data_IF_740954730819
#
_entry.id   IF_740954730819
#
_cell.length_a   1.000
_cell.length_b   1.000
_cell.length_c   1.000
_cell.angle_alpha   90.00
_cell.angle_beta   90.00
_cell.angle_gamma   90.00
#
_symmetry.space_group_name_H-M   'P 1'
#
loop_
_entity.id
_entity.type
_entity.pdbx_description
1 polymer ?
#
# COMPACT_ATOMS: atom_id res chain seq x y z
N UNK A 1 5.08 17.89 4.08
CA UNK A 1 4.80 18.30 3.49
C UNK A 1 3.46 18.29 2.97
N UNK A 2 2.48 17.72 3.34
CA UNK A 2 1.10 18.15 3.28
C UNK A 2 0.33 19.57 4.09
N UNK A 3 1.06 20.24 4.67
CA UNK A 3 0.63 21.32 5.37
C UNK A 3 1.11 22.13 4.30
N UNK A 4 2.87 21.71 3.84
CA UNK A 4 3.15 23.07 2.92
C UNK A 4 2.31 22.63 1.26
N UNK A 5 1.85 22.08 1.11
CA UNK A 5 0.97 21.73 -0.37
C UNK A 5 -0.15 22.79 0.06
N UNK A 6 -0.51 22.63 1.23
CA UNK A 6 -2.15 23.27 1.55
C UNK A 6 -1.77 25.00 1.24
N UNK A 7 -0.57 25.07 2.14
CA UNK A 7 -0.24 26.80 2.10
C UNK A 7 0.10 27.53 0.82
N UNK A 8 1.01 26.39 -0.06
CA UNK A 8 1.28 26.62 -1.30
C UNK A 8 0.08 26.80 -2.41
N UNK A 9 -0.70 26.34 -2.21
CA UNK A 9 -1.84 26.14 -3.22
C UNK A 9 -2.86 26.49 -3.17
N UNK A 10 -3.18 26.82 -1.93
CA UNK A 10 -4.54 27.47 -1.48
C UNK A 10 -5.79 26.14 -0.75
N UNK A 11 -5.30 24.69 -1.73
CA UNK A 11 -5.80 23.58 -2.17
C UNK A 11 -5.97 23.02 -0.56
N UNK A 12 -7.42 22.47 -0.23
CA UNK A 12 -7.06 21.16 1.51
C UNK A 12 -6.71 20.09 1.03
N UNK A 13 -5.56 20.09 0.73
CA UNK A 13 -5.03 18.87 0.42
C UNK A 13 -4.40 18.14 1.73
N UNK A 14 -4.92 16.56 2.18
CA UNK A 14 -4.66 16.31 3.19
C UNK A 14 -3.98 14.53 3.08
N UNK A 15 -4.12 13.52 3.82
CA UNK A 15 -3.85 12.17 3.57
C UNK A 15 -5.30 11.62 3.51
N UNK A 16 -5.64 10.58 2.55
CA UNK A 16 -6.51 10.29 2.60
C UNK A 16 -7.01 9.54 3.96
N UNK A 17 -7.85 9.11 4.36
CA UNK A 17 -8.48 8.30 5.20
C UNK A 17 -8.33 6.95 5.12
N UNK A 18 -8.34 5.70 5.87
CA UNK A 18 -8.09 4.45 5.96
C UNK A 18 -9.65 3.99 4.88
N UNK A 19 -10.40 3.95 4.97
CA UNK A 19 -12.04 4.29 4.21
C UNK A 19 -11.88 4.23 2.53
N UNK A 20 -11.05 5.58 2.57
CA UNK A 20 -11.05 6.03 1.18
C UNK A 20 -10.04 5.46 0.85
N UNK A 21 -9.09 5.50 0.78
CA UNK A 21 -7.82 4.85 0.55
C UNK A 21 -8.48 3.24 -0.04
N UNK A 22 -8.99 2.15 0.88
CA UNK A 22 -9.90 0.71 0.57
C UNK A 22 -10.73 1.27 -0.22
N UNK A 23 -11.28 1.89 -0.47
CA UNK A 23 -12.84 2.14 -1.84
C UNK A 23 -11.43 2.80 -2.97
N UNK A 24 -11.15 3.61 -3.05
CA UNK A 24 -10.49 3.77 -4.12
C UNK A 24 -9.58 2.49 -4.87
N UNK A 25 -8.44 1.60 -4.00
CA UNK A 25 -7.75 0.22 -4.21
C UNK A 25 -8.72 -0.76 -4.38
N UNK A 26 -10.10 -0.89 -4.38
CA UNK A 26 -11.41 -1.69 -4.67
C UNK A 26 -11.84 -1.06 -6.21
N UNK A 27 -11.91 -0.04 -6.40
CA UNK A 27 -12.41 0.67 -7.94
C UNK A 27 -13.72 -0.17 -8.26
N UNK A 28 -14.53 -0.21 -6.91
CA UNK A 28 -15.85 -0.76 -6.80
C UNK A 28 -15.84 -2.19 -7.29
N UNK A 29 -14.92 -3.00 -6.95
CA UNK A 29 -14.98 -4.68 -6.78
C UNK A 29 -15.04 -5.09 -5.33
N UNK A 30 -15.78 -6.40 -5.45
CA UNK A 30 -15.58 -7.10 -3.76
C UNK A 30 -14.44 -8.48 -4.11
N UNK A 31 -13.89 -8.28 -5.01
CA UNK A 31 -12.67 -9.28 -5.20
C UNK A 31 -11.61 -9.03 -4.40
N UNK A 32 -10.54 -9.95 -4.39
CA UNK A 32 -9.31 -9.86 -3.56
C UNK A 32 -8.33 -8.75 -3.95
N UNK A 33 -8.35 -8.35 -5.54
CA UNK A 33 -7.75 -6.95 -6.09
C UNK A 33 -8.65 -6.71 -7.32
N UNK A 34 -8.32 -5.56 -7.65
CA UNK A 34 -9.33 -4.65 -8.31
C UNK A 34 -9.49 -5.17 -9.79
N UNK A 35 -8.51 -6.53 -10.32
CA UNK A 35 -8.30 -7.03 -11.23
C UNK A 35 -9.27 -8.54 -11.50
N UNK A 36 -9.59 -9.32 -10.04
CA UNK A 36 -10.10 -10.47 -9.82
C UNK A 36 -9.83 -10.98 -8.72
N UNK A 37 -9.38 -12.68 -8.64
CA UNK A 37 -8.95 -13.30 -7.26
C UNK A 37 -7.87 -13.68 -7.89
N UNK A 38 -7.69 -13.60 -9.00
CA UNK A 38 -6.16 -14.69 -9.22
C UNK A 38 -4.93 -13.28 -9.75
N UNK A 39 -3.63 -14.18 -9.13
CA UNK A 39 -2.51 -13.40 -9.31
C UNK A 39 -1.41 -13.43 -10.49
N UNK A 40 -1.95 -14.45 -11.50
CA UNK A 40 -1.09 -14.92 -12.65
C UNK A 40 -0.78 -13.92 -13.27
N UNK A 41 -1.30 -12.46 -13.56
CA UNK A 41 -0.87 -11.63 -14.11
C UNK A 41 -0.18 -10.43 -12.88
N UNK A 42 0.14 -10.58 -12.30
CA UNK A 42 -0.09 -9.72 -10.96
C UNK A 42 1.17 -8.38 -11.47
N UNK A 43 2.21 -8.92 -11.81
CA UNK A 43 2.54 -8.14 -12.01
C UNK A 43 2.54 -7.12 -12.69
N UNK A 44 1.68 -7.13 -13.60
CA UNK A 44 0.77 -6.35 -14.38
C UNK A 44 0.56 -4.94 -13.96
N UNK A 45 -0.13 -4.86 -12.47
CA UNK A 45 -0.64 -4.77 -11.78
C UNK A 45 -0.08 -4.04 -10.72
N UNK A 46 1.04 -4.42 -10.06
CA UNK A 46 1.13 -4.55 -9.09
C UNK A 46 3.17 -4.40 -9.18
N UNK A 47 3.91 -3.81 -8.68
CA UNK A 47 5.44 -3.72 -8.42
C UNK A 47 5.59 -4.56 -6.48
N UNK A 48 5.85 -5.64 -7.27
CA UNK A 48 6.10 -6.36 -5.69
C UNK A 48 7.54 -7.29 -5.99
N UNK A 49 7.41 -8.42 -5.01
CA UNK A 49 8.67 -9.47 -4.90
C UNK A 49 8.57 -10.35 -5.76
N UNK A 50 9.48 -9.77 -7.16
CA UNK A 50 9.09 -10.69 -8.46
C UNK A 50 10.96 -11.13 -8.83
N UNK A 51 10.69 -12.08 -10.31
CA UNK A 51 11.74 -12.35 -10.10
C UNK A 51 13.15 -10.93 -10.72
N UNK A 52 13.04 -9.46 -10.67
CA UNK A 52 13.53 -8.77 -11.59
C UNK A 52 14.39 -8.36 -10.03
N UNK A 53 13.68 -8.69 -8.53
CA UNK A 53 14.07 -8.35 -7.01
C UNK A 53 14.82 -9.03 -6.78
N UNK A 54 14.23 -10.58 -7.56
CA UNK A 54 15.16 -11.80 -7.20
C UNK A 54 16.88 -11.73 -7.52
N UNK A 55 16.72 -11.27 -8.88
CA UNK A 55 17.88 -11.58 -9.70
C UNK A 55 18.85 -10.41 -9.00
N UNK A 56 18.46 -9.18 -9.17
CA UNK A 56 18.88 -7.91 -8.46
C UNK A 56 19.77 -8.51 -6.43
N UNK A 57 19.31 -8.88 -5.94
CA UNK A 57 19.92 -9.28 -4.96
C UNK A 57 19.78 -10.81 -4.11
N UNK A 58 19.82 -11.42 -5.54
CA UNK A 58 20.27 -13.40 -4.79
C UNK A 58 19.31 -13.49 -4.21
N UNK A 59 18.04 -13.52 -4.21
CA UNK A 59 17.28 -13.78 -3.18
C UNK A 59 17.01 -15.26 -3.64
N UNK A 60 17.38 -15.86 -4.15
CA UNK A 60 17.33 -17.38 -5.04
C UNK A 60 17.65 -18.48 -4.04
N UNK A 61 16.87 -18.97 -3.36
CA UNK A 61 16.52 -20.29 -2.69
C UNK A 61 17.06 -20.32 -1.45
N UNK A 62 17.56 -19.65 -0.74
CA UNK A 62 18.06 -19.68 0.75
C UNK A 62 18.42 -19.02 1.97
N UNK A 63 17.77 -17.77 1.77
CA UNK A 63 18.24 -17.21 3.22
C UNK A 63 17.68 -15.36 3.32
N UNK A 64 16.54 -15.49 3.15
CA UNK A 64 15.36 -14.64 3.67
C UNK A 64 14.71 -15.35 4.59
N UNK A 65 15.21 -15.74 5.20
CA UNK A 65 14.22 -16.38 6.98
C UNK A 65 13.57 -14.97 7.27
N UNK A 66 12.38 -14.89 7.12
CA UNK A 66 11.74 -13.88 7.26
C UNK A 66 10.74 -15.05 8.78
N UNK A 67 11.00 -15.02 9.47
CA UNK A 67 11.12 -16.06 11.10
C UNK A 67 9.48 -16.10 11.10
N UNK A 68 8.37 -15.61 10.07
CA UNK A 68 6.84 -16.09 10.39
C UNK A 68 6.23 -16.31 9.24
N UNK A 69 7.08 -15.92 8.20
CA UNK A 69 6.17 -16.02 6.72
C UNK A 69 6.64 -17.41 5.72
N UNK A 70 7.57 -18.38 6.43
CA UNK A 70 7.79 -19.69 5.00
C UNK A 70 8.66 -18.74 4.08
N UNK A 71 8.90 -19.84 3.41
CA UNK A 71 9.74 -19.59 2.29
C UNK A 71 9.93 -18.87 1.14
N UNK A 72 9.67 -17.32 1.56
CA UNK A 72 9.30 -16.59 0.86
C UNK A 72 10.13 -16.86 -1.01
N UNK A 73 9.37 -17.18 -2.11
CA UNK A 73 9.17 -17.48 -3.26
C UNK A 73 8.95 -16.31 -3.95
N UNK A 74 10.04 -15.28 -4.70
CA UNK A 74 9.51 -14.26 -5.59
C UNK A 74 7.81 -14.37 -6.45
N UNK A 75 7.54 -13.87 -6.73
CA UNK A 75 6.40 -14.26 -7.78
C UNK A 75 7.01 -14.36 -9.24
N UNK A 76 6.58 -15.22 -9.20
CA UNK A 76 6.91 -16.13 -11.10
C UNK A 76 7.12 -15.11 -12.08
N UNK A 77 6.81 -13.70 -12.38
CA UNK A 77 6.30 -12.91 -12.77
C UNK A 77 7.77 -11.97 -12.79
N UNK A 78 7.78 -10.72 -14.04
CA UNK A 78 8.39 -9.75 -13.85
C UNK A 78 7.64 -7.72 -14.13
N UNK A 79 7.95 -6.90 -13.24
CA UNK A 79 7.31 -6.06 -13.65
C UNK A 79 8.25 -5.14 -14.02
N UNK A 80 9.59 -5.75 -14.10
CA UNK A 80 10.63 -4.42 -14.92
C UNK A 80 11.76 -3.61 -13.99
N UNK A 81 11.12 -3.54 -12.17
CA UNK A 81 11.94 -3.12 -11.51
C UNK A 81 12.26 -4.25 -10.15
N UNK A 82 12.78 -4.07 -10.09
CA UNK A 82 13.73 -4.62 -8.98
C UNK A 82 13.64 -3.84 -7.44
N UNK A 83 13.27 -2.43 -7.61
CA UNK A 83 13.05 -1.71 -6.24
C UNK A 83 11.79 -1.17 -6.82
N UNK A 84 11.92 0.25 -5.74
CA UNK A 84 10.63 0.67 -6.03
C UNK A 84 10.80 1.68 -7.72
N UNK A 85 9.67 1.25 -8.30
CA UNK A 85 8.77 1.79 -9.45
C UNK A 85 8.30 3.15 -9.69
N UNK A 86 8.41 3.85 -10.93
CA UNK A 86 7.49 5.35 -10.71
C UNK A 86 5.78 4.36 -10.54
N UNK A 87 5.58 5.83 -10.22
CA UNK A 87 4.35 5.79 -9.78
C UNK A 87 2.92 4.93 -11.03
N UNK A 88 2.94 5.48 -12.19
CA UNK A 88 2.68 4.90 -13.26
C UNK A 88 3.40 3.68 -13.80
N UNK A 89 4.14 2.95 -13.42
CA UNK A 89 4.93 1.77 -14.22
C UNK A 89 3.53 0.88 -14.42
N UNK A 90 2.80 0.25 -13.14
CA UNK A 90 1.69 -0.83 -13.46
C UNK A 90 0.87 -0.16 -13.78
N UNK A 91 -0.12 -0.98 -14.24
CA UNK A 91 -1.50 -0.66 -14.73
C UNK A 91 -2.64 0.13 -13.41
N UNK A 92 -3.25 1.17 -14.49
CA UNK A 92 -4.47 1.86 -13.53
C UNK A 92 -5.11 1.28 -13.31
N UNK A 93 -5.92 1.26 -12.24
CA UNK A 93 -7.32 0.65 -11.50
C UNK A 93 -8.26 1.60 -12.38
N UNK A 94 -9.78 1.02 -12.72
CA UNK A 94 -11.02 1.34 -12.95
C UNK A 94 -11.33 2.42 -12.81
N UNK A 95 -10.89 3.67 -11.92
CA UNK A 95 -10.70 4.52 -11.09
C UNK A 95 -9.92 5.66 -11.57
N UNK A 96 -8.95 5.34 -12.60
CA UNK A 96 -7.92 6.24 -13.00
C UNK A 96 -6.66 5.98 -12.34
N UNK A 97 -6.78 5.81 -11.22
CA UNK A 97 -5.44 6.19 -9.74
C UNK A 97 -4.84 4.24 -10.32
N UNK A 98 -3.09 4.91 -10.27
CA UNK A 98 -1.75 4.16 -10.61
C UNK A 98 -1.20 3.73 -8.80
N UNK A 99 -0.33 2.70 -8.67
CA UNK A 99 0.85 2.22 -7.76
C UNK A 99 -0.48 2.37 -6.36
N UNK A 100 -1.27 1.64 -6.46
CA UNK A 100 -2.16 1.69 -4.68
C UNK A 100 -1.25 0.32 -4.27
N UNK A 101 -1.51 -0.14 -4.67
CA UNK A 101 -0.68 -1.59 -4.72
C UNK A 101 0.47 -1.89 -4.61
N UNK A 102 1.33 -2.61 -3.74
CA UNK A 102 2.84 -2.82 -3.81
C UNK A 102 3.14 -1.27 -3.34
N UNK A 103 4.54 -1.75 -4.01
CA UNK A 103 5.80 -0.30 -4.36
C UNK A 103 6.10 0.05 -3.07
N UNK A 104 4.98 0.95 -2.46
CA UNK A 104 5.27 1.64 -1.24
C UNK A 104 4.21 1.56 -0.14
N UNK A 105 4.77 0.84 1.25
CA UNK A 105 3.48 1.42 2.10
C UNK A 105 3.46 2.68 2.73
N UNK A 106 1.97 2.79 2.59
CA UNK A 106 1.23 4.53 2.32
C UNK A 106 0.51 4.80 3.63
N UNK A 107 1.04 5.82 4.10
CA UNK A 107 0.44 6.45 5.22
C UNK A 107 -0.56 7.06 5.11
N UNK A 108 -1.68 6.71 6.11
CA UNK A 108 -3.29 7.16 5.80
C UNK A 108 -3.49 7.77 7.12
N UNK A 109 -4.38 8.96 7.07
CA UNK A 109 -4.87 9.88 7.94
C UNK A 109 -5.49 9.04 9.41
N UNK A 110 -5.69 7.54 9.65
CA UNK A 110 -6.47 6.58 10.87
C UNK A 110 -5.49 6.74 11.83
N UNK A 111 -5.41 6.99 13.16
CA UNK A 111 -4.99 6.11 13.92
C UNK A 111 -5.31 4.45 13.83
N UNK A 112 -4.10 3.79 14.19
CA UNK A 112 -4.31 2.50 14.22
C UNK A 112 -5.53 2.34 15.04
N UNK A 113 -6.28 0.94 14.89
CA UNK A 113 -7.45 0.43 15.59
C UNK A 113 -7.66 -1.34 14.85
N UNK A 114 -7.38 -1.97 16.11
CA UNK A 114 -7.04 -3.38 15.52
C UNK A 114 -8.59 -3.84 14.65
N UNK A 115 -9.79 -3.47 14.63
CA UNK A 115 -10.67 -3.98 14.17
C UNK A 115 -11.54 -2.53 14.03
N UNK A 116 -12.57 -2.61 12.98
CA UNK A 116 -13.70 -1.90 12.10
C UNK A 116 -14.80 -1.63 13.39
N UNK A 117 -15.33 -2.42 14.49
CA UNK A 117 -16.36 -2.44 15.11
C UNK A 117 -16.73 -0.72 15.58
N UNK A 118 -15.75 0.17 16.12
CA UNK A 118 -16.37 1.64 15.90
C UNK A 118 -15.52 2.51 14.99
N UNK A 119 -15.26 1.95 13.77
CA UNK A 119 -15.21 2.77 12.34
C UNK A 119 -16.69 3.78 12.59
N UNK A 120 -16.57 5.16 12.00
CA UNK A 120 -17.37 6.31 11.42
C UNK A 120 -17.90 5.30 10.43
N UNK A 121 -19.11 5.72 10.39
CA UNK A 121 -20.12 5.24 9.20
C UNK A 121 -20.23 6.26 8.13
N UNK A 122 -19.36 7.26 7.77
CA UNK A 122 -18.46 7.94 6.94
C UNK A 122 -17.35 7.48 6.86
N UNK A 123 -16.89 8.24 5.30
CA UNK A 123 -15.12 8.28 5.11
C UNK A 123 -14.47 9.13 5.80
N UNK A 124 -14.75 9.51 7.34
CA UNK A 124 -13.92 10.29 7.90
C UNK A 124 -12.88 9.47 8.55
N UNK A 125 -11.39 9.90 8.57
CA UNK A 125 -10.72 9.60 9.27
C UNK A 125 -10.24 9.02 10.69
N UNK A 126 -10.30 8.05 11.39
CA UNK A 126 -10.45 7.60 12.59
C UNK A 126 -9.24 8.11 13.49
N UNK A 127 -9.82 9.45 13.62
CA UNK A 127 -8.58 9.67 15.19
C UNK A 127 -9.10 9.97 16.17
N UNK A 128 -9.15 8.35 16.85
CA UNK A 128 -9.56 8.01 18.42
C UNK A 128 -8.13 8.15 18.84
N UNK A 129 -8.35 8.85 20.15
CA UNK A 129 -7.22 9.13 21.23
C UNK A 129 -6.49 10.27 20.98
N UNK A 130 -5.70 10.73 22.12
CA UNK A 130 -4.75 12.30 21.45
C UNK A 130 -3.45 11.52 21.34
N UNK A 131 -3.28 10.37 21.12
CA UNK A 131 -1.96 9.50 21.28
C UNK A 131 -2.38 8.60 19.90
N UNK A 132 -2.04 9.13 18.87
CA UNK A 132 -2.53 8.28 17.88
C UNK A 132 -0.51 7.92 17.47
N UNK A 133 -0.01 7.44 18.57
CA UNK A 133 1.39 6.83 18.74
C UNK A 133 1.88 5.27 17.55
N UNK A 134 0.64 5.22 17.31
CA UNK A 134 0.21 3.94 15.94
C UNK A 134 -0.41 4.73 14.84
N UNK A 135 -0.07 4.59 13.35
CA UNK A 135 -0.94 4.64 12.35
C UNK A 135 -1.34 3.79 11.73
N UNK A 136 -2.42 3.95 10.43
CA UNK A 136 -2.87 2.67 9.99
C UNK A 136 -1.60 3.24 8.65
N UNK A 137 -1.19 1.94 7.59
CA UNK A 137 -0.56 2.11 6.50
C UNK A 137 -1.32 0.99 5.77
N UNK A 138 -1.09 1.54 4.42
CA UNK A 138 -1.99 0.33 3.42
C UNK A 138 -1.16 0.61 2.67
N UNK A 139 -0.99 -0.67 1.09
CA UNK A 139 -0.65 -0.81 -0.34
C UNK A 139 0.18 -1.68 -0.05
N UNK A 140 0.99 -1.75 0.95
CA UNK A 140 2.40 -3.07 0.90
C UNK A 140 3.78 -2.22 0.16
N UNK A 141 4.69 -2.66 0.08
CA UNK A 141 5.96 -2.79 -0.46
C UNK A 141 6.14 -3.72 -1.72
N UNK A 142 7.47 -2.95 -2.55
CA UNK A 142 7.93 -4.17 -3.61
C UNK A 142 8.65 -4.74 -3.05
N UNK A 143 8.83 -5.23 -1.60
CA UNK A 143 9.15 -6.59 -1.23
C UNK A 143 8.01 -8.00 -1.03
N UNK A 144 6.85 -7.36 -1.11
CA UNK A 144 5.43 -8.29 -0.46
C UNK A 144 5.29 -8.97 -1.86
N UNK A 145 4.34 -10.43 -1.10
CA UNK A 145 4.23 -11.35 -2.18
C UNK A 145 2.86 -10.71 -2.10
N UNK A 146 2.17 -11.36 -3.51
CA UNK A 146 0.81 -10.99 -3.73
C UNK A 146 -0.36 -11.16 -2.83
N UNK A 147 0.10 -11.85 -1.73
CA UNK A 147 -1.28 -12.53 -0.72
C UNK A 147 -1.22 -11.20 0.20
N UNK A 148 -0.30 -10.66 0.18
CA UNK A 148 -0.11 -9.40 1.56
C UNK A 148 -0.30 -8.23 0.27
N UNK A 149 -0.54 -8.13 -0.60
CA UNK A 149 -0.73 -7.03 -1.53
C UNK A 149 -1.90 -6.62 -1.80
N UNK A 150 -3.58 -7.45 -0.75
CA UNK A 150 -4.47 -7.38 -1.49
C UNK A 150 -5.32 -5.36 -0.55
N UNK A 151 -6.06 -5.03 -1.20
CA UNK A 151 -6.61 -3.84 -0.71
C UNK A 151 -6.76 -3.79 0.71
N UNK A 152 -7.64 -5.35 1.30
CA UNK A 152 -8.10 -5.26 2.54
C UNK A 152 -6.75 -5.43 3.45
N UNK A 153 -5.48 -5.60 2.83
CA UNK A 153 -4.10 -5.70 4.01
C UNK A 153 -3.98 -4.58 4.69
N UNK A 154 -3.72 -4.40 6.26
CA UNK A 154 -3.56 -3.36 6.85
C UNK A 154 -2.21 -3.50 7.49
N UNK A 155 -2.12 -2.43 7.85
CA UNK A 155 0.08 -2.43 8.59
C UNK A 155 -0.41 -1.30 9.69
N UNK A 156 0.29 -1.59 10.33
CA UNK A 156 0.12 -0.39 11.72
C UNK A 156 2.01 -0.04 11.89
N UNK A 157 2.38 1.39 12.06
CA UNK A 157 3.60 1.61 12.57
C UNK A 157 3.59 2.96 13.14
N UNK A 158 4.95 3.04 14.20
CA UNK A 158 4.48 4.24 15.24
C UNK A 158 4.88 5.24 13.98
N UNK A 159 3.94 6.61 14.42
CA UNK A 159 3.94 7.64 13.78
C UNK A 159 4.98 8.14 13.35
N UNK A 160 6.27 8.50 13.82
CA UNK A 160 6.93 8.58 13.96
C UNK A 160 8.34 7.96 12.70
N UNK A 161 8.20 6.35 12.82
CA UNK A 161 8.87 5.53 12.06
C UNK A 161 9.16 6.18 10.36
N UNK A 162 10.45 5.97 10.25
CA UNK A 162 10.52 6.87 8.59
C UNK A 162 11.74 5.42 7.83
N UNK A 163 11.46 4.98 6.92
CA UNK A 163 11.85 4.14 6.05
C UNK A 163 11.61 3.88 4.43
N UNK A 164 13.03 3.56 3.68
CA UNK A 164 12.70 4.17 2.30
C UNK A 164 11.59 3.48 1.47
N UNK A 165 10.78 2.36 2.38
CA UNK A 165 9.39 1.76 1.70
C UNK A 165 8.27 2.29 1.66
N UNK A 166 8.47 3.76 2.83
CA UNK A 166 7.55 4.51 3.47
C UNK A 166 6.90 5.72 2.11
N UNK A 167 6.20 5.36 1.99
CA UNK A 167 5.25 6.73 1.24
C UNK A 167 3.89 7.00 1.41
N UNK A 168 3.31 8.30 0.84
CA UNK A 168 2.11 8.64 0.99
C UNK A 168 1.27 9.25 -0.36
N UNK A 169 0.36 9.22 -0.09
CA UNK A 169 -0.92 9.94 -1.49
C UNK A 169 -1.59 11.08 -0.75
N UNK A 170 -2.39 12.36 -1.30
CA UNK A 170 -2.92 12.96 -1.35
C UNK A 170 -4.43 13.14 -1.61
N UNK A 171 -4.92 13.22 -0.87
CA UNK A 171 -7.02 13.56 -1.17
C UNK A 171 -7.01 15.03 -1.26
N UNK A 172 -7.91 15.23 -1.86
CA UNK A 172 -8.08 16.96 -1.98
C UNK A 172 -9.66 16.37 -2.20
N UNK A 173 -10.70 17.36 -1.05
CA UNK A 173 -12.09 17.77 -1.45
C UNK A 173 -12.68 18.40 -2.36
#
# INVERSE_FOLDING_TARGET
>A
YVEWLRQKTGRPYRLPSEAEWEYVARAGTSTAYWWGDGTEDVCRYVNLGDLDAQDRFGWNQTRIKYDKLGDWKGQPCRDGYATMAPVHATAMNPFGVYGLLGNANEWVADCWNDDYRSAPDTQTARLTGADCGLRAMRGQVWTANASSTRPAFRLKMNATDRRFTFGFRVARD
#
